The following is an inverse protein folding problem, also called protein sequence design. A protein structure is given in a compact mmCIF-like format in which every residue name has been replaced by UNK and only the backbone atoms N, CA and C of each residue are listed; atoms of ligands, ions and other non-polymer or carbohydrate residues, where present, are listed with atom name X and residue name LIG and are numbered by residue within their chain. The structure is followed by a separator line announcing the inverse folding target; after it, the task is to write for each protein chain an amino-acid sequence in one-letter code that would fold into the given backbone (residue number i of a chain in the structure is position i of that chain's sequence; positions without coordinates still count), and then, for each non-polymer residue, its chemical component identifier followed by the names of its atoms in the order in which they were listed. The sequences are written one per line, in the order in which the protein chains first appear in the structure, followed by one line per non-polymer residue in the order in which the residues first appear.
data_IF_592323395030
#
_entry.id   IF_592323395030
#
_cell.length_a   1.000
_cell.length_b   1.000
_cell.length_c   1.000
_cell.angle_alpha   90.00
_cell.angle_beta   90.00
_cell.angle_gamma   90.00
#
_symmetry.space_group_name_H-M   'P 1'
#
loop_
_entity.id
_entity.type
_entity.pdbx_description
1 polymer ?
#
# COMPACT_ATOMS: atom_id res chain seq x y z
N UNK A 1 40.52 -12.00 -51.87
CA UNK A 1 40.21 -13.18 -50.48
C UNK A 1 39.68 -14.49 -50.79
N UNK A 2 39.36 -15.03 -50.28
CA UNK A 2 38.85 -16.58 -50.90
C UNK A 2 37.37 -16.34 -50.57
N UNK A 3 36.33 -17.07 -51.17
CA UNK A 3 35.20 -17.34 -50.88
C UNK A 3 34.89 -17.67 -49.07
N UNK A 4 35.58 -18.66 -49.04
CA UNK A 4 35.71 -18.91 -48.03
C UNK A 4 36.27 -18.31 -46.71
N UNK A 5 37.17 -17.70 -46.86
CA UNK A 5 37.73 -16.64 -45.72
C UNK A 5 36.45 -15.46 -45.53
N UNK A 6 35.61 -14.82 -46.65
CA UNK A 6 34.50 -13.81 -46.71
C UNK A 6 33.40 -14.88 -45.58
N UNK A 7 33.18 -16.12 -45.98
CA UNK A 7 31.84 -17.11 -45.26
C UNK A 7 32.65 -16.90 -43.70
N UNK A 8 33.79 -17.52 -43.09
CA UNK A 8 34.27 -17.66 -42.28
C UNK A 8 34.01 -16.33 -41.47
N UNK A 9 34.40 -14.94 -42.40
CA UNK A 9 34.73 -14.19 -41.30
C UNK A 9 32.82 -13.24 -40.98
N UNK A 10 32.17 -13.89 -42.00
CA UNK A 10 30.63 -13.68 -41.60
C UNK A 10 30.05 -14.34 -40.77
N UNK A 11 30.08 -15.55 -40.43
CA UNK A 11 29.92 -16.35 -39.30
C UNK A 11 30.73 -15.91 -38.35
N UNK A 12 31.84 -15.60 -37.73
CA UNK A 12 32.50 -15.21 -36.73
C UNK A 12 31.69 -13.37 -36.59
N UNK A 13 31.17 -12.72 -37.48
CA UNK A 13 30.83 -11.94 -37.01
C UNK A 13 29.35 -11.83 -36.22
N UNK A 14 28.42 -12.87 -36.97
CA UNK A 14 27.10 -13.38 -36.46
C UNK A 14 27.21 -13.69 -35.28
N UNK A 15 27.98 -14.78 -34.75
CA UNK A 15 28.34 -15.32 -33.44
C UNK A 15 28.64 -14.32 -32.64
N UNK A 16 29.49 -13.45 -32.57
CA UNK A 16 30.07 -12.20 -32.24
C UNK A 16 28.40 -11.38 -31.53
N UNK A 17 27.82 -11.16 -32.57
CA UNK A 17 26.51 -10.08 -32.51
C UNK A 17 25.44 -11.01 -31.66
N UNK A 18 25.40 -12.35 -32.20
CA UNK A 18 24.62 -12.94 -30.95
C UNK A 18 24.76 -13.12 -29.45
N UNK A 19 26.04 -13.06 -29.08
CA UNK A 19 26.87 -13.16 -27.81
C UNK A 19 27.04 -11.97 -27.11
N UNK A 20 27.04 -10.43 -28.19
CA UNK A 20 26.45 -9.16 -27.41
C UNK A 20 25.07 -9.14 -27.25
N UNK A 21 24.18 -9.54 -28.11
CA UNK A 21 22.90 -9.45 -27.23
C UNK A 21 22.46 -10.16 -26.13
N UNK A 22 22.87 -11.57 -26.46
CA UNK A 22 22.55 -12.21 -25.31
C UNK A 22 23.13 -11.22 -23.73
N UNK A 23 24.56 -10.85 -23.64
CA UNK A 23 24.95 -10.10 -22.52
C UNK A 23 24.01 -8.81 -22.32
N UNK A 24 23.47 -8.35 -23.23
CA UNK A 24 22.79 -7.39 -23.00
C UNK A 24 21.56 -7.48 -22.11
N UNK A 25 20.75 -8.19 -22.90
CA UNK A 25 19.86 -8.57 -22.73
C UNK A 25 19.73 -9.68 -21.02
N UNK A 26 20.91 -10.60 -21.03
CA UNK A 26 21.14 -10.49 -19.37
C UNK A 26 21.28 -9.75 -18.59
N UNK A 27 22.00 -8.87 -18.97
CA UNK A 27 22.38 -7.43 -17.88
C UNK A 27 21.13 -6.66 -17.60
N UNK A 28 20.50 -6.59 -18.78
CA UNK A 28 18.97 -5.91 -18.42
C UNK A 28 18.32 -6.23 -17.33
N UNK A 29 17.94 -7.77 -17.44
CA UNK A 29 17.26 -8.56 -17.07
C UNK A 29 17.47 -9.02 -15.62
N UNK A 30 18.66 -8.83 -15.05
CA UNK A 30 19.13 -8.92 -14.09
C UNK A 30 19.38 -7.19 -13.08
N UNK A 31 19.17 -6.32 -13.76
CA UNK A 31 19.09 -5.06 -13.26
C UNK A 31 17.17 -5.03 -13.06
N UNK A 32 16.32 -5.52 -14.41
CA UNK A 32 15.23 -5.11 -14.07
C UNK A 32 14.60 -6.28 -12.80
N UNK A 33 15.51 -7.68 -12.61
CA UNK A 33 14.81 -8.58 -11.25
C UNK A 33 15.39 -7.92 -9.97
N UNK A 34 16.25 -6.84 -10.03
CA UNK A 34 16.81 -6.46 -8.58
C UNK A 34 15.72 -4.88 -8.06
N UNK A 35 15.53 -4.58 -9.58
CA UNK A 35 14.60 -3.31 -9.51
C UNK A 35 13.71 -3.59 -8.51
N UNK A 36 12.48 -4.85 -9.31
CA UNK A 36 11.09 -5.45 -8.69
C UNK A 36 11.43 -6.18 -7.71
N UNK A 37 12.38 -6.85 -7.16
CA UNK A 37 12.53 -7.14 -5.68
C UNK A 37 12.85 -6.25 -4.66
N UNK A 38 13.37 -5.36 -5.36
CA UNK A 38 13.69 -3.64 -4.45
C UNK A 38 12.16 -3.12 -4.28
N UNK A 39 11.25 -3.46 -5.40
CA UNK A 39 9.88 -2.30 -5.46
C UNK A 39 9.09 -3.38 -4.10
N UNK A 40 9.40 -4.47 -4.69
CA UNK A 40 8.23 -5.44 -3.22
C UNK A 40 8.57 -5.22 -2.03
N UNK A 41 10.16 -5.38 -1.89
CA UNK A 41 10.60 -5.26 -0.39
C UNK A 41 10.01 -3.40 -0.03
N UNK A 42 9.97 -2.28 -0.88
CA UNK A 42 9.72 -1.58 -0.42
C UNK A 42 8.05 -1.06 0.24
N UNK A 43 7.42 -2.17 -0.96
CA UNK A 43 5.57 -2.04 -0.34
C UNK A 43 5.32 -3.25 0.87
N UNK A 44 6.05 -3.96 1.15
CA UNK A 44 6.09 -5.09 1.99
C UNK A 44 6.23 -4.31 3.33
N UNK A 45 7.67 -3.28 3.24
CA UNK A 45 7.59 -2.48 4.22
C UNK A 45 7.02 -1.52 4.85
N UNK A 46 6.18 -0.70 3.70
CA UNK A 46 5.23 0.36 3.59
C UNK A 46 4.16 -0.04 5.06
N UNK A 47 3.60 -1.63 4.28
CA UNK A 47 2.29 -2.08 4.71
C UNK A 47 2.59 -2.60 6.24
N UNK A 48 3.86 -3.26 6.33
CA UNK A 48 4.09 -3.55 7.95
C UNK A 48 3.91 -2.00 9.04
N UNK A 49 4.60 -0.78 8.34
CA UNK A 49 4.78 0.27 9.11
C UNK A 49 3.23 0.46 9.11
N UNK A 50 2.67 0.94 7.94
CA UNK A 50 0.86 1.54 7.63
C UNK A 50 0.10 0.83 8.59
N UNK A 51 -0.15 -0.25 8.80
CA UNK A 51 -0.90 -1.37 9.63
C UNK A 51 -0.23 -1.97 11.08
N UNK A 52 1.02 -1.56 11.41
CA UNK A 52 1.25 -1.61 12.72
C UNK A 52 1.85 -3.56 12.57
N UNK A 53 1.82 -3.87 11.44
CA UNK A 53 2.44 -5.31 11.63
C UNK A 53 3.35 -5.79 12.19
N UNK A 54 3.69 -7.36 13.00
CA UNK A 54 5.02 -8.05 12.75
C UNK A 54 5.36 -8.62 11.31
N UNK A 55 6.44 -8.95 11.16
CA UNK A 55 6.75 -9.74 10.12
C UNK A 55 7.70 -10.63 10.71
N UNK A 56 7.71 -12.00 10.38
CA UNK A 56 8.49 -13.34 10.94
C UNK A 56 8.81 -13.91 9.13
N UNK A 57 10.54 -14.07 8.89
CA UNK A 57 10.77 -14.86 7.67
C UNK A 57 10.56 -16.25 7.84
N UNK A 58 9.50 -16.91 7.13
CA UNK A 58 9.27 -18.98 7.71
C UNK A 58 10.55 -19.30 6.77
N UNK A 59 11.93 -18.98 6.89
CA UNK A 59 13.28 -19.39 6.31
C UNK A 59 14.11 -18.48 5.34
N UNK A 60 15.14 -19.15 4.86
CA UNK A 60 16.48 -18.22 4.65
C UNK A 60 16.20 -17.34 3.31
N UNK A 61 16.08 -16.13 3.50
CA UNK A 61 15.92 -14.97 3.14
C UNK A 61 14.79 -14.57 1.81
N UNK A 62 13.66 -15.32 1.75
CA UNK A 62 13.05 -15.23 0.46
C UNK A 62 12.03 -14.25 0.85
N UNK A 63 11.97 -12.76 0.23
CA UNK A 63 11.11 -11.99 0.28
C UNK A 63 9.34 -12.50 0.23
N UNK A 64 9.25 -13.83 -0.60
CA UNK A 64 8.03 -14.31 -0.81
C UNK A 64 7.82 -14.98 0.52
N UNK A 65 8.37 -15.41 1.59
CA UNK A 65 8.12 -16.14 3.06
C UNK A 65 7.97 -14.93 3.79
N UNK A 66 7.13 -14.16 3.89
CA UNK A 66 7.14 -13.03 4.59
C UNK A 66 5.64 -13.26 5.41
N UNK A 67 5.43 -13.48 6.93
CA UNK A 67 4.95 -14.09 7.46
C UNK A 67 3.94 -12.86 8.15
N UNK A 68 3.16 -12.02 8.08
CA UNK A 68 2.26 -10.90 8.86
C UNK A 68 2.07 -11.36 9.72
N UNK A 69 2.30 -10.63 10.97
CA UNK A 69 1.25 -10.94 12.13
C UNK A 69 0.68 -9.68 12.98
N UNK A 70 -0.72 -9.61 12.53
CA UNK A 70 -1.15 -8.45 13.55
C UNK A 70 -0.92 -8.20 14.43
N UNK A 71 -1.10 -6.65 15.34
CA UNK A 71 -0.55 -6.26 16.49
C UNK A 71 -2.00 -6.22 17.17
N UNK A 72 -1.83 -5.54 18.14
CA UNK A 72 -3.02 -5.04 18.95
C UNK A 72 -3.27 -3.45 18.42
N UNK A 73 -1.96 -2.90 17.98
CA UNK A 73 -2.31 -0.93 17.18
C UNK A 73 -3.09 -1.89 15.92
N UNK A 74 -2.96 -3.06 15.04
CA UNK A 74 -3.89 -3.02 14.23
C UNK A 74 -4.72 -3.82 14.22
N UNK A 75 -5.21 -3.78 15.22
CA UNK A 75 -6.82 -4.18 15.88
C UNK A 75 -7.39 -2.85 15.58
N UNK A 76 -6.57 -1.81 16.34
CA UNK A 76 -7.17 -0.59 16.49
C UNK A 76 -7.40 0.08 15.26
N UNK A 77 -6.10 -0.03 14.21
CA UNK A 77 -6.78 0.44 12.57
C UNK A 77 -7.98 -0.08 12.34
N UNK A 78 -7.96 -1.46 12.27
CA UNK A 78 -8.94 -2.11 11.79
C UNK A 78 -10.55 -1.90 12.60
N UNK A 79 -10.72 -1.13 13.69
CA UNK A 79 -11.97 -0.86 14.45
C UNK A 79 -11.95 0.48 13.66
N UNK A 80 -10.98 1.18 13.76
CA UNK A 80 -11.75 2.29 13.36
C UNK A 80 -12.22 2.60 11.91
N UNK A 81 -11.39 1.51 10.75
CA UNK A 81 -11.81 1.65 9.23
C UNK A 81 -13.60 0.72 9.14
N UNK A 82 -13.26 -0.12 10.66
CA UNK A 82 -14.50 -0.92 10.46
C UNK A 82 -15.90 0.09 11.03
N UNK A 83 -16.17 1.11 12.08
CA UNK A 83 -16.02 2.23 12.12
C UNK A 83 -17.20 2.78 11.33
N UNK A 84 -16.55 3.01 10.38
CA UNK A 84 -16.72 4.41 9.30
C UNK A 84 -16.93 3.48 7.94
N UNK A 85 -16.65 2.18 7.91
CA UNK A 85 -17.50 1.74 7.17
C UNK A 85 -18.86 1.20 7.60
N UNK A 86 -19.13 0.98 8.80
CA UNK A 86 -20.30 1.05 9.28
C UNK A 86 -21.38 2.49 9.23
N UNK A 87 -20.79 3.56 9.13
CA UNK A 87 -21.18 5.00 9.00
C UNK A 87 -21.58 4.99 7.20
N UNK A 88 -20.84 4.75 6.50
CA UNK A 88 -21.11 5.38 5.00
C UNK A 88 -20.82 4.00 4.07
N UNK A 89 -21.36 3.78 2.96
CA UNK A 89 -21.33 2.87 2.23
C UNK A 89 -20.46 2.78 1.10
N UNK A 90 -20.13 4.23 1.47
CA UNK A 90 -19.13 4.07 0.30
C UNK A 90 -17.45 3.69 1.00
N UNK A 91 -17.29 3.12 2.17
CA UNK A 91 -16.56 2.69 2.55
C UNK A 91 -16.47 1.10 2.97
N UNK A 92 -15.71 0.41 2.11
CA UNK A 92 -15.51 -1.17 1.97
C UNK A 92 -15.02 -1.87 3.12
N UNK A 93 -15.14 -2.74 4.08
CA UNK A 93 -14.30 -3.29 4.95
C UNK A 93 -13.91 -4.39 4.64
N UNK A 94 -12.37 -4.56 4.26
CA UNK A 94 -11.63 -6.03 4.09
C UNK A 94 -12.11 -6.83 4.65
N UNK A 95 -13.06 -7.18 5.22
CA UNK A 95 -13.01 -8.59 6.33
C UNK A 95 -12.49 -10.28 5.64
N UNK A 96 -12.69 -10.41 4.15
CA UNK A 96 -12.31 -11.59 3.56
C UNK A 96 -10.72 -11.39 3.90
N UNK A 97 -9.83 -10.51 3.27
CA UNK A 97 -8.44 -9.97 3.49
C UNK A 97 -8.09 -10.61 4.66
N UNK A 98 -8.52 -9.77 5.77
CA UNK A 98 -7.98 -9.60 6.95
C UNK A 98 -8.08 -11.00 7.53
N UNK A 99 -9.09 -11.85 7.13
CA UNK A 99 -9.02 -13.57 7.09
C UNK A 99 -8.06 -14.33 7.35
N UNK A 100 -7.43 -14.32 5.65
CA UNK A 100 -6.86 -14.84 4.88
C UNK A 100 -5.49 -14.22 5.16
N UNK A 101 -5.20 -13.42 6.33
CA UNK A 101 -3.84 -12.31 6.88
C UNK A 101 -3.19 -12.27 5.13
N UNK A 102 -3.77 -11.61 4.40
CA UNK A 102 -3.34 -11.15 2.55
C UNK A 102 -3.57 -9.63 2.53
N UNK A 103 -2.55 -8.84 3.60
CA UNK A 103 -1.98 -7.49 3.92
C UNK A 103 -1.86 -6.58 2.97
N UNK A 104 -1.81 -7.42 1.79
CA UNK A 104 -0.96 -6.73 0.75
C UNK A 104 -2.76 -6.37 -0.27
N UNK A 105 -3.62 -7.28 -0.35
CA UNK A 105 -4.77 -6.72 -0.86
C UNK A 105 -5.98 -5.92 0.27
N UNK A 106 -5.48 -6.00 1.12
CA UNK A 106 -5.67 -5.05 2.52
C UNK A 106 -5.46 -3.50 2.20
N UNK A 107 -4.53 -3.04 1.76
CA UNK A 107 -3.71 -2.54 1.27
C UNK A 107 -4.29 -1.80 0.20
N UNK A 108 -4.71 -3.08 -1.07
CA UNK A 108 -5.08 -2.24 -2.31
C UNK A 108 -6.16 -1.59 -1.91
N UNK A 109 -7.72 -2.66 -1.37
CA UNK A 109 -9.11 -2.35 -0.74
C UNK A 109 -9.03 -0.63 -0.04
N UNK A 110 -7.87 -0.30 0.60
CA UNK A 110 -7.55 0.80 1.51
C UNK A 110 -7.26 1.75 0.47
N UNK A 111 -6.87 1.41 -0.61
CA UNK A 111 -6.18 2.67 -1.46
C UNK A 111 -7.19 2.76 -2.68
N UNK A 112 -8.11 2.27 -2.72
CA UNK A 112 -9.63 1.79 -3.65
C UNK A 112 -10.88 2.98 -3.02
N UNK A 113 -10.56 2.68 -1.47
CA UNK A 113 -11.41 3.62 -0.75
C UNK A 113 -11.33 5.04 -0.99
N UNK A 114 -10.03 5.20 -0.84
CA UNK A 114 -9.10 6.59 -0.92
C UNK A 114 -9.96 7.57 -1.51
N UNK A 115 -10.45 6.92 -2.76
CA UNK A 115 -11.26 8.00 -3.96
C UNK A 115 -12.31 8.86 -3.32
N UNK A 116 -13.08 8.16 -1.92
CA UNK A 116 -14.78 8.62 -1.36
C UNK A 116 -14.01 8.89 -0.03
N UNK A 117 -12.73 8.73 0.62
CA UNK A 117 -12.78 9.57 1.84
C UNK A 117 -13.19 11.02 2.07
N UNK A 118 -12.94 11.84 0.94
CA UNK A 118 -13.21 13.17 0.90
C UNK A 118 -14.82 13.28 0.93
N UNK A 119 -15.11 12.37 0.11
CA UNK A 119 -16.62 12.91 0.36
C UNK A 119 -17.70 12.21 2.14
N UNK A 120 -16.74 11.52 2.22
CA UNK A 120 -17.04 10.60 3.89
C UNK A 120 -16.68 11.83 4.69
N UNK A 121 -15.93 12.38 4.45
CA UNK A 121 -15.69 13.34 5.10
C UNK A 121 -16.62 14.82 5.44
N UNK A 122 -17.01 15.09 4.27
CA UNK A 122 -17.73 16.13 4.11
C UNK A 122 -19.17 15.92 4.56
N UNK A 123 -19.83 14.29 4.43
CA UNK A 123 -20.51 13.81 4.65
C UNK A 123 -21.12 13.84 6.86
N UNK A 124 -19.80 13.40 7.04
CA UNK A 124 -19.44 13.61 8.59
C UNK A 124 -19.54 15.08 9.01
N UNK A 125 -19.06 16.05 8.70
CA UNK A 125 -19.19 17.28 9.21
C UNK A 125 -20.37 18.12 8.99
N UNK A 126 -21.26 17.39 7.91
CA UNK A 126 -23.14 17.73 7.57
C UNK A 126 -23.93 16.95 8.40
N UNK A 127 -23.29 15.59 9.30
CA UNK A 127 -23.89 15.35 10.29
C UNK A 127 -23.62 15.53 11.63
N UNK A 128 -22.56 16.09 11.76
CA UNK A 128 -21.95 16.68 12.96
C UNK A 128 -23.07 18.09 13.61
N UNK A 129 -23.27 18.47 14.75
CA UNK A 129 -23.88 19.29 15.21
C UNK A 129 -22.97 20.73 15.30
N UNK A 130 -23.01 20.98 14.21
CA UNK A 130 -22.42 22.87 13.99
C UNK A 130 -21.45 23.16 14.31
N UNK A 131 -20.69 21.72 13.88
CA UNK A 131 -19.19 21.96 13.75
C UNK A 131 -18.98 22.14 12.12
N UNK A 132 -18.02 23.52 12.02
CA UNK A 132 -17.65 23.75 10.66
C UNK A 132 -16.04 23.81 10.81
N UNK A 133 -15.72 22.55 9.28
CA UNK A 133 -14.15 23.23 8.92
C UNK A 133 -13.63 24.23 9.07
N UNK A 134 -12.81 24.44 9.88
CA UNK A 134 -11.32 25.30 9.72
C UNK A 134 -10.92 25.39 8.38
N UNK A 135 -11.05 24.95 7.43
CA UNK A 135 -9.61 24.33 7.02
C UNK A 135 -10.16 23.41 5.61
N UNK A 136 -9.85 23.55 3.90
CA UNK A 136 -10.15 22.68 3.20
C UNK A 136 -10.39 21.08 3.71
N UNK A 137 -11.57 20.55 3.25
CA UNK A 137 -11.92 19.52 4.25
C UNK A 137 -11.60 18.38 3.00
N UNK A 138 -10.16 17.35 3.08
CA UNK A 138 -9.09 16.70 2.29
C UNK A 138 -9.62 15.08 2.37
N UNK A 139 -9.08 14.48 1.96
CA UNK A 139 -9.21 12.67 1.71
C UNK A 139 -8.35 12.19 3.34
N UNK A 140 -7.17 13.41 3.30
CA UNK A 140 -6.19 13.02 4.53
C UNK A 140 -7.09 13.06 5.57
N UNK A 141 -8.14 13.40 5.93
CA UNK A 141 -8.55 13.71 7.10
C UNK A 141 -9.29 11.70 7.66
N UNK A 142 -9.60 11.23 6.58
CA UNK A 142 -10.19 9.74 7.03
C UNK A 142 -8.49 8.91 7.07
N UNK A 143 -7.94 9.37 6.09
CA UNK A 143 -6.95 8.55 6.19
C UNK A 143 -5.78 8.63 7.65
N UNK A 144 -5.64 9.31 7.94
CA UNK A 144 -4.99 9.18 9.01
C UNK A 144 -5.75 9.08 10.17
N UNK A 145 -7.10 9.59 10.34
CA UNK A 145 -7.78 9.07 10.97
C UNK A 145 -7.67 7.64 11.50
N UNK A 146 -7.99 6.34 10.58
CA UNK A 146 -8.05 5.26 10.59
C UNK A 146 -6.46 4.05 10.98
N UNK A 147 -5.33 5.12 10.29
CA UNK A 147 -4.49 5.08 10.31
C UNK A 147 -2.96 4.99 11.45
N UNK A 148 -3.60 6.12 11.99
CA UNK A 148 -2.98 7.04 13.03
C UNK A 148 -3.51 6.99 14.09
N UNK A 149 -5.00 7.19 14.60
CA UNK A 149 -5.97 7.59 14.93
C UNK A 149 -5.61 9.09 15.88
N UNK A 150 -4.96 9.67 14.80
CA UNK A 150 -4.57 11.78 15.19
C UNK A 150 -5.32 11.94 14.05
N UNK A 151 -5.27 13.08 13.91
CA UNK A 151 -5.60 14.49 13.20
C UNK A 151 -4.93 15.58 13.28
N UNK A 152 -4.57 16.13 12.40
CA UNK A 152 -3.99 17.25 12.13
C UNK A 152 -5.19 18.83 12.66
N UNK A 153 -6.40 18.55 12.21
CA UNK A 153 -7.59 19.27 12.30
C UNK A 153 -9.08 18.98 13.66
N UNK A 154 -7.83 20.02 14.39
CA UNK A 154 -9.10 19.87 15.85
C UNK A 154 -10.64 20.11 15.65
N UNK A 155 -10.92 20.51 14.79
CA UNK A 155 -12.45 20.63 14.00
C UNK A 155 -12.99 19.01 13.73
N UNK A 156 -11.86 18.06 12.84
CA UNK A 156 -12.48 17.08 12.40
C UNK A 156 -12.21 16.29 13.98
N UNK A 157 -11.16 16.09 15.07
CA UNK A 157 -11.54 15.26 15.79
C UNK A 157 -13.21 15.51 16.68
N UNK A 158 -13.38 16.94 17.40
CA UNK A 158 -14.77 16.94 17.41
C UNK A 158 -15.63 16.54 16.29
N UNK A 159 -15.98 16.56 15.37
CA UNK A 159 -16.61 16.09 14.71
C UNK A 159 -16.82 14.38 14.74
N UNK A 160 -15.56 13.91 14.96
CA UNK A 160 -15.37 12.06 15.96
C UNK A 160 -16.05 12.06 16.86
N UNK A 161 -15.69 13.16 18.00
CA UNK A 161 -16.32 12.99 18.91
C UNK A 161 -18.03 12.88 19.09
N UNK A 162 -18.33 14.35 18.54
CA UNK A 162 -20.44 14.14 18.55
C UNK A 162 -20.60 13.06 17.75
N UNK A 163 -19.74 12.28 16.46
CA UNK A 163 -20.58 11.32 15.70
C UNK A 163 -20.40 9.77 17.11
N UNK A 164 -19.65 10.03 17.82
CA UNK A 164 -19.34 8.50 18.66
C UNK A 164 -18.18 8.10 18.16
N UNK A 165 -17.73 8.11 17.67
CA UNK A 165 -16.26 7.49 16.67
C UNK A 165 -15.24 7.46 18.12
N UNK A 166 -14.89 8.35 18.73
CA UNK A 166 -13.75 8.63 19.62
C UNK A 166 -14.82 9.00 21.44
N UNK A 167 -14.10 9.31 22.21
CA UNK A 167 -14.35 9.78 23.45
C UNK A 167 -13.62 11.09 23.77
N UNK A 168 -14.30 12.07 24.48
CA UNK A 168 -14.03 13.21 24.49
C UNK A 168 -12.74 13.00 25.67
N UNK A 169 -11.20 13.72 25.36
CA UNK A 169 -10.25 13.60 26.33
C UNK A 169 -10.95 14.42 27.37
N UNK A 170 -11.24 14.11 28.70
CA UNK A 170 -11.71 14.74 30.01
C UNK A 170 -10.47 15.56 30.50
#
# INVERSE_FOLDING_TARGET
MSRKRKFKIMVISFLILIAVITLITWTVNKKNGKAEEREKYLHYHYVVDAYQLNYFYDGAQDIDQIVFSPTTATDEILNRWRNLADFSSLIDYPEEEIEQNDWLAVEEDFLDNFEHFKDVSIDMYDEAKGISSNRAIDEFFIKNYILYGSIADDNFMNVLIDLGFEESDG
#
